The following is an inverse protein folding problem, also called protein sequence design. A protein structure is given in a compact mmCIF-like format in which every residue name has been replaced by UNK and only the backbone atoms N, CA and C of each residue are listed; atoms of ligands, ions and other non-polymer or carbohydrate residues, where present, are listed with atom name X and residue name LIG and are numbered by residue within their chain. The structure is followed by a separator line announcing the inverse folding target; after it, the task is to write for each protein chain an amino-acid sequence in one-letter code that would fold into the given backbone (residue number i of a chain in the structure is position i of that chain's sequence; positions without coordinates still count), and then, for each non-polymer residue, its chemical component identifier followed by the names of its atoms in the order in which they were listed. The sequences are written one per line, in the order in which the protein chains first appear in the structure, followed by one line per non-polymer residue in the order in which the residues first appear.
data_IF_106152740487
#
_entry.id   IF_106152740487
#
_cell.length_a   1.000
_cell.length_b   1.000
_cell.length_c   1.000
_cell.angle_alpha   90.00
_cell.angle_beta   90.00
_cell.angle_gamma   90.00
#
_symmetry.space_group_name_H-M   'P 1'
#
loop_
_entity.id
_entity.type
_entity.pdbx_description
1 polymer ?
#
# COMPACT_ATOMS: atom_id res chain seq x y z
N UNK A 1 -9.47 6.03 17.32
CA UNK A 1 -9.12 5.52 15.96
C UNK A 1 -8.33 6.61 15.28
N UNK A 2 -7.63 6.62 14.86
CA UNK A 2 -7.06 7.70 13.63
C UNK A 2 -8.23 8.57 12.52
N UNK A 3 -8.17 9.59 12.23
CA UNK A 3 -9.71 9.33 11.10
C UNK A 3 -9.09 9.07 10.18
N UNK A 4 -8.23 9.04 9.61
CA UNK A 4 -7.63 8.32 8.18
C UNK A 4 -7.96 6.99 8.24
N UNK A 5 -7.89 5.93 9.23
CA UNK A 5 -8.12 4.97 9.26
C UNK A 5 -8.94 4.53 9.32
N UNK A 6 -10.14 5.74 9.87
CA UNK A 6 -11.71 5.37 9.68
C UNK A 6 -11.86 5.37 8.08
N UNK A 7 -11.75 6.40 7.25
CA UNK A 7 -11.65 6.91 5.82
C UNK A 7 -11.57 6.10 5.20
N UNK A 8 -10.20 5.44 5.55
CA UNK A 8 -9.91 4.10 4.38
C UNK A 8 -10.73 2.74 4.91
N UNK A 9 -10.98 2.43 6.14
CA UNK A 9 -12.31 1.69 6.37
C UNK A 9 -13.77 1.78 5.55
N UNK A 10 -14.02 3.14 5.61
CA UNK A 10 -15.21 2.94 4.55
C UNK A 10 -15.28 3.42 3.58
N UNK A 11 -13.99 3.35 3.03
CA UNK A 11 -13.69 3.17 1.45
C UNK A 11 -13.66 2.06 1.52
N UNK A 12 -13.10 0.99 1.90
CA UNK A 12 -13.16 -0.51 1.73
C UNK A 12 -14.44 -1.14 1.70
N UNK A 13 -15.28 -0.95 2.93
CA UNK A 13 -16.81 -1.34 3.24
C UNK A 13 -17.50 -0.81 1.63
N UNK A 14 -17.07 0.76 1.00
CA UNK A 14 -17.99 1.06 0.02
C UNK A 14 -18.02 0.18 -1.11
N UNK A 15 -16.69 0.18 -1.21
CA UNK A 15 -16.05 -0.97 -2.38
C UNK A 15 -16.13 -2.37 -2.49
N UNK A 16 -16.38 -3.18 -1.30
CA UNK A 16 -16.79 -4.37 -1.21
C UNK A 16 -18.23 -4.34 -1.65
N UNK A 17 -19.23 -3.82 -0.91
CA UNK A 17 -20.22 -3.64 -1.58
C UNK A 17 -20.80 -3.22 -3.14
N UNK A 18 -19.59 -2.67 -3.88
CA UNK A 18 -19.80 -2.60 -4.96
C UNK A 18 -19.15 -3.13 -5.65
N UNK A 19 -18.69 -4.45 -5.31
CA UNK A 19 -17.87 -5.65 -6.14
C UNK A 19 -16.77 -5.12 -6.63
N UNK A 20 -16.12 -3.89 -6.27
CA UNK A 20 -14.33 -3.11 -6.85
C UNK A 20 -13.25 -4.84 -7.06
N UNK A 21 -12.82 -4.76 -8.19
CA UNK A 21 -12.09 -5.63 -8.13
C UNK A 21 -10.49 -4.58 -7.47
N UNK A 22 -9.50 -5.47 -6.90
CA UNK A 22 -8.95 -5.32 -6.31
C UNK A 22 -7.64 -5.49 -6.99
N UNK A 23 -7.43 -4.08 -7.29
CA UNK A 23 -6.35 -3.43 -8.13
C UNK A 23 -5.49 -3.05 -7.38
N UNK A 24 -3.77 -3.15 -7.81
CA UNK A 24 -2.67 -2.13 -7.24
C UNK A 24 -3.05 -0.91 -7.61
N UNK A 25 -3.90 0.06 -8.01
CA UNK A 25 -4.20 1.30 -7.85
C UNK A 25 -5.15 1.54 -6.66
N UNK A 26 -6.49 0.31 -6.71
CA UNK A 26 -6.96 0.77 -5.31
C UNK A 26 -6.07 0.08 -4.20
N UNK A 27 -5.35 -0.63 -3.98
CA UNK A 27 -4.39 -1.27 -3.00
C UNK A 27 -3.72 0.66 -2.63
N UNK A 28 -3.21 0.93 -3.34
CA UNK A 28 -2.46 2.34 -3.69
C UNK A 28 -3.52 3.10 -2.54
N UNK A 29 -4.66 3.60 -3.16
CA UNK A 29 -5.88 4.14 -2.66
C UNK A 29 -6.07 3.91 -1.10
N UNK A 30 -5.56 3.19 -0.66
CA UNK A 30 -6.37 2.02 0.64
C UNK A 30 -5.59 2.99 1.30
N UNK A 31 -4.14 2.47 0.89
CA UNK A 31 -2.33 2.91 1.57
C UNK A 31 -2.58 4.67 1.72
N UNK A 32 -2.96 5.14 0.68
CA UNK A 32 -2.90 6.67 0.47
C UNK A 32 -3.83 7.19 1.90
N UNK A 33 -5.03 6.49 1.91
CA UNK A 33 -6.40 7.01 2.31
C UNK A 33 -5.87 6.90 4.01
N UNK A 34 -5.35 6.07 4.45
CA UNK A 34 -4.57 5.76 5.37
C UNK A 34 -3.43 6.03 6.57
N UNK A 35 -2.59 6.33 5.56
CA UNK A 35 -1.41 7.52 5.65
C UNK A 35 -1.56 8.75 5.20
N UNK A 36 -2.74 9.57 4.87
CA UNK A 36 -2.95 11.02 4.66
C UNK A 36 -2.14 11.78 5.43
N UNK A 37 -2.23 11.77 6.50
CA UNK A 37 -1.66 13.19 7.40
C UNK A 37 -0.52 12.38 8.12
N UNK A 38 -0.24 11.00 8.41
CA UNK A 38 0.81 10.43 9.29
C UNK A 38 1.81 9.99 7.66
N UNK A 39 1.85 9.98 6.66
CA UNK A 39 2.56 9.72 5.42
C UNK A 39 3.31 11.08 5.25
N UNK A 40 4.71 10.71 4.47
CA UNK A 40 5.92 11.84 4.27
C UNK A 40 6.42 11.20 3.23
N UNK A 41 7.14 12.08 2.44
CA UNK A 41 8.33 11.95 1.46
C UNK A 41 9.44 11.55 1.76
N UNK A 42 9.87 10.28 1.57
CA UNK A 42 10.97 9.75 1.43
C UNK A 42 11.97 9.71 0.84
N UNK A 43 12.90 10.19 0.84
CA UNK A 43 14.36 10.42 -0.36
C UNK A 43 15.18 9.82 -0.19
N UNK A 44 15.25 8.48 -0.96
CA UNK A 44 16.98 7.67 -0.69
C UNK A 44 17.51 7.67 -1.96
N UNK A 45 18.40 7.18 -2.01
CA UNK A 45 19.72 6.45 -3.37
C UNK A 45 18.28 6.48 -4.77
N UNK A 46 17.62 5.68 -4.53
CA UNK A 46 16.95 4.96 -5.83
C UNK A 46 15.64 6.37 -6.01
N UNK A 47 15.96 7.62 -5.50
CA UNK A 47 14.79 8.69 -5.70
C UNK A 47 14.05 8.86 -4.38
N UNK A 48 12.63 9.37 -4.74
CA UNK A 48 11.63 10.06 -3.92
C UNK A 48 10.40 9.32 -3.86
N UNK A 49 9.84 8.73 -2.85
CA UNK A 49 8.43 8.61 -2.73
C UNK A 49 7.65 8.87 -1.41
N UNK A 50 6.45 9.21 -1.46
CA UNK A 50 5.35 9.72 -0.86
C UNK A 50 4.55 8.77 -0.61
N UNK A 51 4.70 8.45 0.94
CA UNK A 51 3.71 7.14 1.96
C UNK A 51 2.68 7.89 1.77
N UNK A 52 2.05 9.29 1.91
CA UNK A 52 0.66 9.91 1.91
C UNK A 52 0.37 9.36 0.36
N UNK A 53 0.28 9.50 -0.20
CA UNK A 53 0.12 9.40 -1.80
C UNK A 53 -0.07 7.91 -2.11
N UNK A 54 0.63 6.84 -1.34
CA UNK A 54 0.17 5.25 -1.23
C UNK A 54 1.09 4.87 -2.49
N UNK A 55 2.07 5.53 -2.77
CA UNK A 55 3.74 4.89 -3.76
C UNK A 55 4.25 3.51 -2.56
N UNK A 56 4.69 3.57 -3.84
CA UNK A 56 5.73 1.77 -3.28
C UNK A 56 6.82 2.55 -2.50
N UNK A 57 7.59 2.01 -1.82
CA UNK A 57 8.65 1.82 -1.38
C UNK A 57 9.88 2.01 -2.27
N UNK A 58 11.04 2.95 -2.31
CA UNK A 58 11.70 2.60 -3.23
C UNK A 58 13.24 2.12 -2.60
N UNK A 59 12.81 1.70 -1.11
CA UNK A 59 14.04 0.92 -0.66
C UNK A 59 13.48 -0.41 0.32
N UNK A 60 14.44 -1.28 0.98
CA UNK A 60 14.15 -2.18 1.66
C UNK A 60 14.06 -2.35 2.57
N UNK A 61 12.14 -2.70 3.32
CA UNK A 61 11.73 -2.26 4.64
C UNK A 61 12.03 -3.61 5.35
N UNK A 62 12.78 -3.84 6.69
CA UNK A 62 12.60 -4.36 7.57
C UNK A 62 11.57 -4.32 8.53
N UNK A 63 10.75 -5.18 9.26
CA UNK A 63 9.99 -5.16 10.74
C UNK A 63 10.40 -6.26 11.96
N UNK A 64 9.84 -6.20 12.66
CA UNK A 64 10.29 -7.03 13.83
C UNK A 64 11.62 -6.72 14.60
N UNK A 65 11.34 -7.62 16.03
CA UNK A 65 12.47 -7.51 16.94
C UNK A 65 13.32 -8.45 15.99
N UNK A 66 14.56 -8.14 16.08
CA UNK A 66 15.63 -8.38 15.06
C UNK A 66 15.66 -8.36 13.68
N UNK A 67 14.70 -7.50 13.05
CA UNK A 67 14.82 -7.13 11.90
C UNK A 67 14.72 -7.98 10.63
N UNK A 68 13.54 -8.55 10.51
CA UNK A 68 13.14 -9.20 8.93
C UNK A 68 13.01 -8.32 8.25
N UNK A 69 13.65 -8.80 6.86
CA UNK A 69 13.04 -8.06 5.80
C UNK A 69 12.70 -8.36 4.97
N UNK A 70 11.20 -7.15 4.40
CA UNK A 70 10.28 -8.11 3.14
C UNK A 70 11.09 -7.74 2.10
N UNK A 71 10.08 -8.45 1.12
CA UNK A 71 10.66 -8.81 -0.59
C UNK A 71 11.38 -7.16 -0.73
N UNK A 72 12.31 -7.50 -1.81
CA UNK A 72 12.87 -6.36 -2.63
C UNK A 72 12.22 -5.74 -3.03
N UNK A 73 12.43 -4.68 -2.77
CA UNK A 73 11.59 -3.30 -3.15
C UNK A 73 11.28 -3.12 -4.80
N UNK A 74 12.13 -3.61 -5.52
CA UNK A 74 12.37 -3.66 -6.90
C UNK A 74 11.25 -5.16 -7.53
N UNK A 75 10.81 -5.75 -6.81
CA UNK A 75 9.97 -6.58 -6.93
C UNK A 75 8.80 -6.54 -6.81
N UNK A 76 8.29 -5.51 -5.49
CA UNK A 76 6.93 -5.29 -4.98
C UNK A 76 6.02 -4.80 -6.39
N UNK A 77 5.82 -4.16 -7.09
CA UNK A 77 5.20 -3.48 -8.42
C UNK A 77 4.80 -5.29 -8.75
N UNK A 78 5.75 -6.11 -9.49
CA UNK A 78 5.19 -6.35 -10.26
C UNK A 78 4.54 -7.93 -9.43
N UNK A 79 5.21 -8.16 -7.76
CA UNK A 79 3.96 -9.04 -7.05
C UNK A 79 3.10 -8.75 -6.62
N UNK A 80 2.64 -7.23 -6.29
CA UNK A 80 1.32 -6.58 -6.11
C UNK A 80 0.67 -7.07 -7.51
N UNK A 81 0.50 -6.93 -8.76
CA UNK A 81 0.25 -7.24 -9.66
C UNK A 81 -0.53 -8.80 -9.75
N UNK A 82 1.18 -9.70 -9.58
CA UNK A 82 0.42 -11.05 -9.33
C UNK A 82 -0.75 -11.36 -8.08
N UNK A 83 -0.33 -11.34 -7.03
CA UNK A 83 -1.38 -11.09 -5.97
C UNK A 83 -2.79 -10.39 -6.42
N UNK A 84 -2.56 -9.55 -7.24
CA UNK A 84 -4.18 -8.79 -7.29
C UNK A 84 -4.67 -10.25 -8.22
N UNK A 85 -4.17 -10.24 -9.25
CA UNK A 85 -4.75 -11.62 -10.25
C UNK A 85 -5.02 -12.43 -9.60
N UNK A 86 -4.60 -13.28 -8.14
CA UNK A 86 -4.61 -14.35 -7.64
C UNK A 86 -6.15 -13.93 -6.87
N UNK A 87 -6.29 -12.36 -6.56
CA UNK A 87 -7.65 -12.10 -5.69
C UNK A 87 -8.48 -12.26 -6.89
N UNK A 88 -8.40 -11.92 -8.01
CA UNK A 88 -9.64 -11.78 -8.45
C UNK A 88 -9.94 -12.88 -9.28
N UNK A 89 -9.38 -14.46 -9.58
CA UNK A 89 -9.40 -15.96 -10.08
C UNK A 89 -10.08 -16.02 -9.00
N UNK A 90 -10.46 -16.05 -7.43
CA UNK A 90 -11.18 -16.83 -6.85
C UNK A 90 -12.68 -15.58 -6.04
#
# INVERSE_FOLDING_TARGET
MNEDLKQAYELAKTGSSSLVQITPALLQRLNATQMRTTGSVHSVMGGSFDSSKGDFPLCGVTAGVGGHAYMNYLKVPAKVDELCAILQAK
#
